data_IF_711808440059
#
_entry.id   IF_711808440059
#
_cell.length_a   1.000
_cell.length_b   1.000
_cell.length_c   1.000
_cell.angle_alpha   90.00
_cell.angle_beta   90.00
_cell.angle_gamma   90.00
#
_symmetry.space_group_name_H-M   'P 1'
#
loop_
_entity.id
_entity.type
_entity.pdbx_description
1 polymer ?
#
# COMPACT_ATOMS: atom_id res chain seq x y z
N UNK A 1 -8.47 -54.96 14.84
CA UNK A 1 -9.34 -55.09 13.69
C UNK A 1 -8.86 -54.09 12.36
N UNK A 2 -7.94 -54.21 11.82
CA UNK A 2 -7.34 -53.00 11.10
C UNK A 2 -8.67 -52.64 9.65
N UNK A 3 -8.73 -51.90 9.55
CA UNK A 3 -9.31 -50.88 8.24
C UNK A 3 -8.38 -50.75 7.56
N UNK A 4 -8.27 -50.93 6.05
CA UNK A 4 -7.23 -51.25 5.18
C UNK A 4 -7.80 -49.33 4.33
N UNK A 5 -7.01 -48.50 4.13
CA UNK A 5 -6.59 -47.56 3.14
C UNK A 5 -7.65 -48.30 1.99
N UNK A 6 -8.30 -47.92 1.11
CA UNK A 6 -8.85 -48.19 -0.32
C UNK A 6 -7.87 -46.97 -1.16
N UNK A 7 -7.50 -47.14 -2.21
CA UNK A 7 -6.71 -46.36 -3.46
C UNK A 7 -7.34 -45.37 -4.26
N UNK A 8 -6.53 -44.45 -4.20
CA UNK A 8 -7.16 -43.30 -5.55
C UNK A 8 -7.86 -44.00 -6.79
N UNK A 9 -9.14 -43.26 -6.47
CA UNK A 9 -9.95 -43.56 -7.61
C UNK A 9 -9.59 -43.05 -8.64
N UNK A 10 -8.57 -42.81 -9.13
CA UNK A 10 -8.73 -42.46 -11.02
C UNK A 10 -10.01 -42.42 -11.90
N UNK A 11 -10.94 -41.60 -11.81
CA UNK A 11 -11.81 -41.33 -12.84
C UNK A 11 -11.18 -40.35 -13.32
N UNK A 12 -11.17 -40.54 -14.92
CA UNK A 12 -10.46 -40.29 -15.87
C UNK A 12 -12.30 -40.17 -16.50
N UNK A 13 -12.81 -38.86 -16.37
CA UNK A 13 -14.09 -38.49 -17.11
C UNK A 13 -13.98 -38.37 -18.64
N UNK A 14 -14.94 -38.54 -19.29
CA UNK A 14 -15.11 -38.77 -20.72
C UNK A 14 -14.73 -37.33 -21.11
N UNK A 15 -14.53 -36.94 -22.50
CA UNK A 15 -14.26 -35.68 -22.83
C UNK A 15 -15.52 -35.04 -23.18
N UNK A 16 -16.51 -35.56 -23.17
CA UNK A 16 -17.95 -35.53 -23.57
C UNK A 16 -18.73 -35.18 -22.15
N UNK A 17 -18.32 -35.30 -20.76
CA UNK A 17 -19.41 -35.10 -19.81
C UNK A 17 -18.64 -33.42 -19.26
N UNK A 18 -17.54 -32.65 -19.39
CA UNK A 18 -17.41 -31.48 -19.21
C UNK A 18 -18.49 -30.69 -19.68
N UNK A 19 -19.08 -29.90 -18.46
CA UNK A 19 -19.76 -28.71 -18.81
C UNK A 19 -19.40 -27.81 -19.74
N UNK A 20 -19.93 -27.14 -20.77
CA UNK A 20 -18.81 -26.66 -21.81
C UNK A 20 -18.31 -25.29 -21.21
N UNK A 21 -18.75 -24.88 -20.67
CA UNK A 21 -18.58 -23.77 -20.05
C UNK A 21 -16.59 -24.21 -18.78
N UNK A 22 -16.49 -25.57 -18.53
CA UNK A 22 -15.38 -25.77 -17.71
C UNK A 22 -14.37 -26.31 -19.38
N UNK A 23 -14.84 -27.21 -20.26
CA UNK A 23 -14.13 -27.17 -21.41
C UNK A 23 -12.98 -26.31 -21.63
N UNK A 24 -14.11 -25.19 -22.09
CA UNK A 24 -13.57 -23.91 -22.98
C UNK A 24 -12.49 -23.00 -21.84
N UNK A 25 -12.79 -23.50 -20.54
CA UNK A 25 -11.92 -22.56 -19.95
C UNK A 25 -10.55 -23.55 -19.59
N UNK A 26 -10.72 -24.56 -19.33
CA UNK A 26 -9.41 -25.94 -19.44
C UNK A 26 -8.57 -25.55 -21.21
N UNK A 27 -9.37 -25.47 -22.41
CA UNK A 27 -9.19 -25.42 -23.50
C UNK A 27 -8.01 -24.44 -23.32
N UNK A 28 -8.62 -23.09 -23.14
CA UNK A 28 -7.97 -21.76 -23.02
C UNK A 28 -6.72 -21.93 -21.96
N UNK A 29 -6.71 -22.57 -20.85
CA UNK A 29 -5.79 -22.19 -19.87
C UNK A 29 -4.85 -23.41 -20.55
N UNK A 30 -4.44 -24.24 -21.12
CA UNK A 30 -3.96 -25.13 -21.67
C UNK A 30 -3.33 -25.16 -22.64
N UNK A 31 -4.27 -23.80 -23.41
CA UNK A 31 -3.30 -23.79 -25.03
C UNK A 31 -3.41 -22.43 -25.20
N UNK A 32 -3.48 -21.01 -24.56
CA UNK A 32 -3.00 -20.00 -24.98
C UNK A 32 -2.05 -19.54 -24.55
N UNK A 33 -1.34 -19.29 -25.54
CA UNK A 33 0.36 -18.99 -25.80
C UNK A 33 0.16 -17.64 -25.56
N UNK A 34 0.96 -17.68 -24.61
CA UNK A 34 1.07 -15.78 -23.75
C UNK A 34 1.49 -15.06 -25.53
N UNK A 35 2.01 -15.23 -26.74
CA UNK A 35 2.83 -14.56 -27.67
C UNK A 35 1.19 -13.98 -28.73
N UNK A 36 -0.20 -14.47 -28.10
CA UNK A 36 -1.69 -13.70 -28.64
C UNK A 36 -1.96 -12.71 -27.67
N UNK A 37 -1.47 -12.38 -26.88
CA UNK A 37 -2.04 -11.36 -25.80
C UNK A 37 -1.20 -10.00 -26.52
N UNK A 38 -1.66 -8.83 -26.67
CA UNK A 38 -0.78 -7.90 -26.94
C UNK A 38 0.14 -7.50 -25.41
N UNK A 39 1.42 -7.20 -25.51
CA UNK A 39 2.58 -7.23 -24.67
C UNK A 39 2.05 -5.97 -23.22
N UNK A 40 1.00 -5.11 -24.22
CA UNK A 40 0.21 -4.35 -22.63
C UNK A 40 -0.20 -5.29 -22.04
N UNK A 41 -1.74 -5.86 -22.47
CA UNK A 41 -2.47 -6.94 -21.60
C UNK A 41 -1.68 -8.19 -20.96
N UNK A 42 -0.64 -8.02 -21.43
CA UNK A 42 0.45 -9.43 -20.71
C UNK A 42 0.72 -8.75 -19.47
N UNK A 43 1.29 -7.70 -19.33
CA UNK A 43 1.62 -7.04 -18.14
C UNK A 43 0.80 -7.05 -17.28
N UNK A 44 -0.18 -6.28 -17.42
CA UNK A 44 -1.54 -5.81 -17.22
C UNK A 44 -1.85 -7.15 -16.68
N UNK A 45 -2.18 -7.85 -17.00
CA UNK A 45 -2.13 -9.62 -16.36
C UNK A 45 -1.66 -10.28 -15.68
N UNK A 46 -0.01 -10.14 -15.50
CA UNK A 46 0.48 -10.26 -14.74
C UNK A 46 0.88 -9.78 -13.65
N UNK A 47 0.46 -8.29 -13.74
CA UNK A 47 -0.21 -7.70 -12.60
C UNK A 47 -0.71 -7.97 -11.58
N UNK A 48 -2.56 -8.47 -12.35
CA UNK A 48 -3.40 -8.72 -11.88
C UNK A 48 -3.37 -10.32 -10.92
N UNK A 49 -2.31 -11.25 -11.74
CA UNK A 49 -2.42 -12.46 -11.59
C UNK A 49 -1.80 -12.37 -10.12
N UNK A 50 -0.37 -11.22 -9.53
CA UNK A 50 0.34 -11.22 -8.43
C UNK A 50 -0.30 -10.74 -7.48
N UNK A 51 -1.51 -9.84 -7.75
CA UNK A 51 -2.59 -9.45 -7.07
C UNK A 51 -3.56 -10.08 -6.47
N UNK A 52 -4.33 -11.14 -7.41
CA UNK A 52 -4.91 -12.17 -7.09
C UNK A 52 -4.25 -13.47 -6.28
N UNK A 53 -2.66 -13.03 -6.23
CA UNK A 53 -2.12 -14.22 -5.62
C UNK A 53 -2.19 -14.00 -4.13
N UNK A 54 -2.29 -12.56 -4.04
CA UNK A 54 -2.12 -11.64 -2.98
C UNK A 54 -0.97 -11.25 -2.80
N UNK A 55 0.07 -11.68 -3.50
CA UNK A 55 1.65 -11.14 -3.61
C UNK A 55 2.02 -9.99 -4.34
N UNK A 56 1.66 -8.91 -3.39
CA UNK A 56 2.51 -7.96 -4.07
C UNK A 56 2.51 -6.83 -2.71
N UNK A 57 4.08 -6.65 -2.72
CA UNK A 57 4.92 -5.38 -1.73
C UNK A 57 4.04 -4.34 -2.26
N UNK A 58 3.46 -3.53 -1.51
CA UNK A 58 2.97 -2.17 -1.25
C UNK A 58 4.10 -1.20 -2.84
N UNK A 59 4.45 -1.66 -4.18
CA UNK A 59 5.32 -0.53 -4.45
C UNK A 59 5.21 -0.82 -6.11
N UNK A 60 4.15 -1.21 -6.51
CA UNK A 60 3.14 -1.36 -7.57
C UNK A 60 2.41 0.28 -7.49
N UNK A 61 2.57 0.93 -8.25
CA UNK A 61 2.12 2.17 -8.49
C UNK A 61 1.07 2.89 -9.54
N UNK A 62 0.48 1.47 -9.13
CA UNK A 62 -0.89 1.42 -10.11
C UNK A 62 -2.10 1.38 -9.66
N UNK A 63 -3.35 1.40 -9.94
CA UNK A 63 -4.55 1.37 -9.95
C UNK A 63 -5.47 0.02 -9.32
N UNK A 64 -4.02 -1.10 -9.40
CA UNK A 64 -4.60 -2.00 -8.98
C UNK A 64 -4.47 -2.11 -7.30
N UNK A 65 -3.93 -1.29 -6.43
CA UNK A 65 -3.68 -0.68 -5.10
C UNK A 65 -5.45 -0.91 -4.39
N UNK A 66 -6.27 0.06 -5.26
CA UNK A 66 -7.57 0.19 -4.74
C UNK A 66 -8.47 -1.74 -4.66
N UNK A 67 -8.02 -2.13 -5.75
CA UNK A 67 -9.25 -3.84 -5.84
C UNK A 67 -8.40 -4.69 -4.97
N UNK A 68 -7.85 -4.80 -4.57
CA UNK A 68 -6.94 -5.71 -3.45
C UNK A 68 -7.81 -5.87 -2.15
N UNK A 69 -8.29 -4.37 -1.95
CA UNK A 69 -9.58 -5.01 -0.32
C UNK A 69 -11.15 -5.15 -1.16
N UNK A 70 -10.95 -5.04 -2.48
CA UNK A 70 -12.21 -5.79 -3.09
C UNK A 70 -12.33 -6.99 -3.27
N UNK A 71 -10.96 -8.16 -3.70
CA UNK A 71 -10.77 -9.06 -3.62
C UNK A 71 -10.64 -10.05 -2.62
N UNK A 72 -9.87 -9.56 -1.60
CA UNK A 72 -10.38 -9.63 -0.26
C UNK A 72 -11.70 -10.37 0.28
N UNK A 73 -12.44 -9.38 0.17
CA UNK A 73 -13.45 -9.38 0.74
C UNK A 73 -14.48 -10.56 -0.32
N UNK A 74 -14.03 -10.14 -1.67
CA UNK A 74 -14.99 -11.49 -2.40
C UNK A 74 -14.55 -13.18 -1.97
N UNK A 75 -13.71 -12.92 -2.05
CA UNK A 75 -12.45 -14.36 -1.75
C UNK A 75 -12.73 -14.53 -0.47
N UNK A 76 -13.02 -14.10 0.51
CA UNK A 76 -13.91 -14.23 2.09
C UNK A 76 -15.05 -14.82 1.76
N UNK A 77 -15.78 -14.00 0.86
CA UNK A 77 -17.15 -14.75 0.76
C UNK A 77 -17.50 -16.13 -0.26
N UNK A 78 -16.34 -16.33 -1.00
CA UNK A 78 -16.72 -17.24 -1.72
C UNK A 78 -15.91 -18.91 -0.63
N UNK A 79 -15.00 -18.37 -0.02
CA UNK A 79 -14.68 -19.30 0.83
C UNK A 79 -15.59 -19.80 2.15
N UNK A 80 -16.14 -18.76 2.30
CA UNK A 80 -17.32 -18.72 3.46
C UNK A 80 -18.55 -19.77 2.85
N UNK A 81 -18.70 -19.77 1.60
CA UNK A 81 -20.18 -19.97 0.93
C UNK A 81 -19.34 -21.74 0.56
N UNK A 82 -18.37 -21.88 0.29
CA UNK A 82 -17.74 -23.40 0.39
C UNK A 82 -17.66 -24.40 1.11
N UNK A 83 -17.15 -23.36 2.74
CA UNK A 83 -17.43 -23.86 3.93
C UNK A 83 -19.21 -24.37 4.25
N UNK A 84 -20.09 -23.45 4.20
CA UNK A 84 -21.10 -23.72 4.34
C UNK A 84 -21.97 -24.59 3.61
N UNK A 85 -21.89 -25.40 2.31
CA UNK A 85 -22.02 -25.90 1.54
C UNK A 85 -20.74 -27.61 1.98
N UNK A 86 -20.26 -27.43 2.82
CA UNK A 86 -19.59 -28.78 2.99
C UNK A 86 -18.06 -29.09 2.33
N UNK A 87 -17.53 -28.00 1.50
CA UNK A 87 -16.53 -28.44 1.30
C UNK A 87 -15.41 -28.24 2.36
N UNK A 88 -14.85 -29.38 2.49
CA UNK A 88 -13.10 -29.26 3.62
C UNK A 88 -12.06 -29.59 2.50
N UNK A 89 -11.64 -28.56 3.59
CA UNK A 89 -10.26 -27.84 3.20
C UNK A 89 -8.88 -28.93 4.16
N UNK A 90 -7.59 -28.29 3.62
CA UNK A 90 -6.82 -28.93 4.48
C UNK A 90 -6.78 -28.38 5.96
N UNK A 91 -6.01 -29.39 6.71
CA UNK A 91 -6.89 -29.54 8.23
C UNK A 91 -5.63 -28.31 8.66
N UNK A 92 -4.45 -28.40 8.25
CA UNK A 92 -3.51 -27.26 8.74
C UNK A 92 -3.16 -26.32 7.90
N UNK A 93 -4.03 -25.67 7.27
CA UNK A 93 -4.06 -24.96 6.20
C UNK A 93 -2.73 -23.37 6.35
N UNK A 94 -2.59 -23.28 7.87
CA UNK A 94 -1.90 -22.12 8.29
C UNK A 94 -0.35 -22.60 8.86
N UNK A 95 -0.30 -23.25 9.14
CA UNK A 95 1.07 -23.74 10.02
C UNK A 95 1.42 -25.33 9.72
N UNK A 96 1.04 -26.42 8.87
CA UNK A 96 1.50 -27.48 8.40
C UNK A 96 2.76 -27.15 7.65
N UNK A 97 3.31 -27.96 7.44
CA UNK A 97 4.89 -28.41 6.17
C UNK A 97 4.37 -27.03 5.07
N UNK A 98 3.31 -27.35 4.61
CA UNK A 98 2.69 -26.79 3.16
C UNK A 98 1.70 -25.36 3.54
N UNK A 99 1.68 -25.33 4.71
CA UNK A 99 0.73 -24.08 5.32
C UNK A 99 1.39 -22.46 4.97
N UNK A 100 -0.37 -21.84 5.40
CA UNK A 100 0.39 -20.19 4.96
C UNK A 100 1.61 -19.66 5.48
N UNK A 101 2.01 -19.89 6.49
CA UNK A 101 3.54 -19.36 7.23
C UNK A 101 4.55 -19.74 6.69
N UNK A 102 4.50 -21.27 6.20
CA UNK A 102 6.08 -21.61 5.72
C UNK A 102 6.17 -20.73 3.90
N UNK A 103 4.73 -20.73 3.76
CA UNK A 103 4.73 -20.00 2.12
C UNK A 103 5.21 -19.20 1.95
N UNK A 104 4.64 -17.81 2.66
CA UNK A 104 4.72 -16.44 2.92
C UNK A 104 5.72 -15.74 3.97
N UNK A 105 6.38 -16.61 4.63
CA UNK A 105 7.41 -15.80 5.04
C UNK A 105 9.24 -16.75 5.59
N UNK A 106 9.87 -16.20 5.40
CA UNK A 106 11.30 -17.23 5.48
C UNK A 106 11.41 -16.95 6.73
N UNK A 107 10.73 -17.20 8.12
CA UNK A 107 11.20 -16.80 9.30
C UNK A 107 10.86 -18.74 9.54
N UNK A 108 11.94 -19.30 10.26
CA UNK A 108 11.89 -20.32 10.65
C UNK A 108 11.34 -20.59 11.91
N UNK A 109 10.69 -21.13 12.91
CA UNK A 109 10.21 -21.10 14.49
C UNK A 109 9.28 -20.41 14.42
N UNK A 110 8.10 -20.38 13.56
CA UNK A 110 6.56 -19.48 13.96
C UNK A 110 5.95 -19.84 15.42
N UNK A 111 6.26 -18.74 15.99
CA UNK A 111 5.25 -18.18 16.84
C UNK A 111 3.77 -18.74 17.13
N UNK A 112 3.33 -19.71 17.19
CA UNK A 112 2.09 -20.48 16.77
C UNK A 112 1.09 -19.51 17.72
N UNK A 113 1.23 -19.41 19.35
CA UNK A 113 1.08 -19.40 20.64
C UNK A 113 0.66 -17.49 20.20
N UNK A 114 0.80 -16.94 19.81
CA UNK A 114 1.00 -15.37 19.25
C UNK A 114 -0.34 -14.80 18.52
N UNK A 115 -0.75 -15.90 17.53
CA UNK A 115 -1.65 -15.67 17.10
C UNK A 115 -3.06 -16.32 17.58
N UNK A 116 -2.87 -16.56 18.55
CA UNK A 116 -3.74 -16.93 19.97
C UNK A 116 -3.94 -15.97 20.91
N UNK A 117 -2.82 -15.34 21.33
CA UNK A 117 -2.52 -14.98 22.61
C UNK A 117 -3.90 -13.67 22.75
N UNK A 118 -4.03 -13.60 23.75
CA UNK A 118 -5.23 -12.16 23.73
C UNK A 118 -6.33 -12.27 23.39
N UNK A 119 -6.89 -13.18 22.65
CA UNK A 119 -7.95 -13.31 22.24
C UNK A 119 -9.36 -13.08 23.27
N UNK A 120 -9.77 -12.34 23.07
CA UNK A 120 -10.87 -11.87 23.90
C UNK A 120 -10.95 -11.16 24.95
N UNK A 121 -9.27 -10.53 24.74
CA UNK A 121 -9.07 -9.52 25.82
C UNK A 121 -8.53 -8.25 25.42
N UNK A 122 -7.52 -8.64 24.32
CA UNK A 122 -7.42 -7.32 23.51
C UNK A 122 -7.56 -7.13 22.15
N UNK A 123 -8.01 -5.93 22.12
CA UNK A 123 -8.89 -5.85 20.80
C UNK A 123 -7.82 -4.27 19.62
N UNK A 124 -6.99 -5.90 19.18
CA UNK A 124 -6.07 -5.05 17.85
C UNK A 124 -6.72 -3.93 17.12
N UNK A 125 -7.82 -3.70 16.86
CA UNK A 125 -8.78 -2.64 16.13
C UNK A 125 -8.89 -1.45 16.95
N UNK A 126 -8.39 -1.42 18.04
CA UNK A 126 -8.08 0.06 18.91
C UNK A 126 -6.64 0.98 18.01
N UNK A 127 -6.28 -0.07 18.01
CA UNK A 127 -4.81 0.21 17.87
C UNK A 127 -4.49 1.04 16.44
N UNK A 128 -5.61 0.61 15.46
CA UNK A 128 -5.63 1.46 14.14
C UNK A 128 -5.85 2.71 14.27
N UNK A 129 -5.29 3.34 13.30
CA UNK A 129 -5.41 5.02 12.97
C UNK A 129 -6.30 5.17 11.58
N UNK A 130 -6.82 6.06 12.13
CA UNK A 130 -7.58 7.32 10.93
C UNK A 130 -6.75 7.72 9.87
N UNK A 131 -6.58 8.28 8.92
CA UNK A 131 -5.67 9.11 7.64
C UNK A 131 -6.43 10.11 7.61
N UNK A 132 -5.49 11.41 8.45
CA UNK A 132 -6.14 13.14 8.29
C UNK A 132 -6.09 13.34 6.80
N UNK A 133 -5.32 13.23 6.21
CA UNK A 133 -4.52 12.85 4.79
C UNK A 133 -5.02 11.79 3.41
N UNK A 134 -5.66 12.04 2.66
CA UNK A 134 -5.45 10.96 1.53
C UNK A 134 -4.76 10.85 0.48
N UNK A 135 -3.16 10.47 1.42
CA UNK A 135 -2.05 9.96 0.97
C UNK A 135 -1.38 8.94 1.40
N UNK A 136 0.03 8.68 1.70
CA UNK A 136 0.38 7.50 2.23
C UNK A 136 0.69 8.02 3.53
N UNK A 137 1.08 7.57 4.29
CA UNK A 137 0.81 7.60 5.99
C UNK A 137 2.46 8.66 6.16
N UNK A 138 3.26 7.82 5.37
CA UNK A 138 4.85 8.24 5.25
C UNK A 138 4.95 9.74 4.73
N UNK A 139 4.03 10.10 4.20
CA UNK A 139 4.36 11.81 3.91
C UNK A 139 3.13 12.78 5.26
N UNK A 140 2.39 11.89 5.48
CA UNK A 140 1.33 13.00 6.46
C UNK A 140 2.02 14.27 7.38
N UNK A 141 3.44 13.91 8.23
CA UNK A 141 4.04 15.04 8.83
C UNK A 141 4.36 16.32 7.66
N UNK A 142 4.59 15.59 6.55
CA UNK A 142 5.55 16.84 5.54
C UNK A 142 3.97 17.93 4.84
N UNK A 143 3.05 17.45 4.93
CA UNK A 143 1.51 17.51 4.62
C UNK A 143 1.65 18.18 5.48
N UNK A 144 1.39 18.17 6.85
CA UNK A 144 0.67 18.62 7.94
C UNK A 144 1.45 20.06 8.03
N UNK A 145 3.06 19.39 8.28
CA UNK A 145 3.93 20.87 9.17
C UNK A 145 4.15 21.43 8.15
N UNK A 146 4.99 20.65 6.99
CA UNK A 146 5.32 21.55 6.24
C UNK A 146 4.77 22.41 5.52
N UNK A 147 2.98 21.96 5.16
CA UNK A 147 2.27 23.15 4.88
C UNK A 147 1.82 23.90 5.46
N UNK A 148 1.56 23.69 6.91
CA UNK A 148 1.53 25.09 7.90
C UNK A 148 2.37 25.80 7.90
N UNK A 149 4.33 25.68 7.87
CA UNK A 149 5.21 26.03 7.40
C UNK A 149 4.93 27.19 6.06
N UNK A 150 4.75 26.31 5.20
CA UNK A 150 4.15 27.23 3.83
C UNK A 150 3.50 27.97 3.85
N UNK A 151 2.49 27.77 4.45
CA UNK A 151 1.53 29.02 5.10
C UNK A 151 2.09 30.53 5.66
N UNK A 152 2.67 30.00 6.51
CA UNK A 152 3.38 31.36 7.08
C UNK A 152 4.17 32.13 6.22
N UNK A 153 5.18 31.25 5.54
CA UNK A 153 6.29 31.63 4.75
C UNK A 153 5.56 32.00 3.32
N UNK A 154 4.27 32.04 3.13
CA UNK A 154 3.55 32.77 1.55
C UNK A 154 4.46 33.71 1.44
N UNK A 155 4.77 33.59 -0.39
CA UNK A 155 5.46 34.51 -1.26
C UNK A 155 6.99 34.25 -0.42
N UNK A 156 7.43 33.61 0.14
CA UNK A 156 8.63 33.66 0.68
C UNK A 156 9.25 32.58 -0.35
N UNK A 157 10.71 33.00 -1.73
CA UNK A 157 11.14 31.75 -1.90
C UNK A 157 11.91 30.56 -1.87
N UNK A 158 11.87 29.72 -1.96
CA UNK A 158 12.35 28.52 -1.49
C UNK A 158 13.15 28.20 -2.50
N UNK A 159 14.92 27.89 -1.97
CA UNK A 159 15.88 28.05 -2.79
C UNK A 159 16.12 26.15 -2.38
N UNK A 160 15.89 25.31 -1.69
CA UNK A 160 15.97 23.72 -1.69
C UNK A 160 15.41 23.23 -0.09
N UNK A 161 14.14 22.13 -0.45
CA UNK A 161 14.11 22.02 0.77
C UNK A 161 14.62 20.08 0.61
N UNK A 162 15.12 19.87 2.01
CA UNK A 162 15.67 18.30 2.13
C UNK A 162 15.02 17.57 3.16
N UNK A 163 14.60 16.42 2.78
CA UNK A 163 13.49 15.41 3.64
C UNK A 163 14.26 14.65 3.93
N UNK A 164 14.53 14.32 5.14
CA UNK A 164 15.57 13.27 6.04
C UNK A 164 14.15 11.86 6.02
N UNK A 165 14.41 10.86 5.72
CA UNK A 165 13.05 10.01 5.89
C UNK A 165 14.12 8.21 6.12
N UNK A 166 13.66 7.89 6.68
CA UNK A 166 13.72 6.08 7.40
C UNK A 166 14.45 5.48 5.83
N UNK A 167 14.98 4.62 5.84
CA UNK A 167 15.47 3.77 4.67
C UNK A 167 13.89 3.18 4.12
N UNK A 168 13.24 2.44 4.79
CA UNK A 168 11.54 1.63 4.39
C UNK A 168 11.07 3.26 3.72
N UNK A 169 11.01 4.10 4.25
CA UNK A 169 9.88 4.90 3.71
C UNK A 169 10.67 6.10 2.90
N UNK A 170 11.64 5.84 3.17
CA UNK A 170 12.57 6.58 1.30
C UNK A 170 11.97 5.58 0.33
N UNK A 171 12.07 4.50 0.30
CA UNK A 171 11.92 3.18 -0.74
C UNK A 171 10.11 3.57 -1.09
N UNK A 172 9.55 3.54 -0.37
CA UNK A 172 7.66 4.15 -0.58
C UNK A 172 8.07 5.24 -0.99
N UNK A 173 8.26 6.46 -0.86
CA UNK A 173 7.69 8.22 -0.93
C UNK A 173 8.68 8.81 -1.56
N UNK A 174 9.95 8.49 -0.85
CA UNK A 174 11.11 9.37 -1.38
C UNK A 174 12.25 9.07 -2.06
N UNK A 175 12.32 8.08 -3.11
CA UNK A 175 13.32 7.84 -4.22
C UNK A 175 12.73 9.04 -5.34
N UNK A 176 13.82 9.09 -6.01
CA UNK A 176 13.55 10.05 -6.93
C UNK A 176 13.40 9.55 -8.21
N UNK A 177 12.57 9.39 -8.32
CA UNK A 177 11.70 8.82 -10.03
C UNK A 177 11.28 9.63 -10.24
N UNK A 178 10.91 9.42 -12.16
CA UNK A 178 9.82 10.50 -12.71
C UNK A 178 8.73 10.58 -12.15
N UNK A 179 7.58 9.84 -11.76
CA UNK A 179 6.51 9.97 -10.84
C UNK A 179 6.37 9.89 -10.12
N UNK A 180 7.29 10.17 -9.57
CA UNK A 180 7.05 10.76 -7.71
C UNK A 180 7.81 11.72 -7.63
N UNK A 181 8.50 12.34 -8.48
CA UNK A 181 9.10 13.60 -8.64
C UNK A 181 7.62 14.74 -9.28
N UNK A 182 6.94 14.00 -10.37
CA UNK A 182 6.02 14.71 -11.17
C UNK A 182 5.06 13.54 -11.36
N UNK A 183 3.83 13.28 -10.54
CA UNK A 183 3.32 12.37 -11.04
C UNK A 183 1.64 12.85 -11.69
N UNK A 184 1.55 11.51 -12.42
CA UNK A 184 0.90 12.06 -13.89
C UNK A 184 -0.67 11.59 -13.36
N UNK A 185 -1.01 10.81 -12.50
CA UNK A 185 -2.43 9.95 -11.19
C UNK A 185 -2.27 10.82 -10.27
N UNK A 186 -3.49 10.17 -10.17
CA UNK A 186 -3.71 10.26 -8.07
C UNK A 186 -2.60 9.47 -7.57
N UNK A 187 -3.03 7.86 -7.80
CA UNK A 187 -2.04 7.43 -7.11
C UNK A 187 -0.41 7.72 -6.82
N UNK A 188 0.15 7.79 -7.91
CA UNK A 188 1.81 8.16 -8.00
C UNK A 188 1.58 9.52 -6.96
N UNK A 189 0.26 10.22 -6.89
CA UNK A 189 0.50 11.98 -6.32
C UNK A 189 0.72 11.63 -4.89
N UNK A 190 -0.05 10.25 -4.33
CA UNK A 190 -0.60 9.61 -3.15
C UNK A 190 1.14 9.41 -2.32
N UNK A 191 1.41 8.65 -3.00
CA UNK A 191 3.02 8.11 -2.64
C UNK A 191 4.45 8.37 -2.89
N UNK A 192 4.24 10.23 -3.43
CA UNK A 192 4.74 11.12 -3.41
C UNK A 192 5.30 12.13 -2.21
N UNK A 193 6.81 11.86 -1.79
CA UNK A 193 6.78 13.05 -0.85
C UNK A 193 7.08 14.47 -1.43
N UNK A 194 7.68 14.45 -2.39
CA UNK A 194 7.78 15.78 -3.15
C UNK A 194 6.60 16.40 -3.47
N UNK A 195 5.57 15.47 -4.46
CA UNK A 195 4.13 16.30 -4.76
C UNK A 195 3.17 16.88 -3.31
N UNK A 196 3.43 16.13 -2.35
CA UNK A 196 2.42 16.07 -1.44
C UNK A 196 3.22 17.92 -0.33
N UNK A 197 4.31 17.40 -0.19
CA UNK A 197 4.94 18.52 0.36
C UNK A 197 4.51 19.97 -0.40
N UNK A 198 5.27 19.81 -1.75
CA UNK A 198 4.64 20.82 -1.93
C UNK A 198 3.71 21.70 -2.91
N UNK A 199 2.91 20.39 -2.68
CA UNK A 199 1.51 21.29 -2.61
C UNK A 199 0.80 21.50 -1.19
N UNK A 200 0.95 20.83 -0.25
CA UNK A 200 0.69 21.17 0.69
C UNK A 200 1.62 22.38 1.48
N UNK A 201 2.63 23.05 0.75
CA UNK A 201 3.23 24.16 1.21
C UNK A 201 2.68 25.31 0.23
N UNK A 202 1.96 25.21 -0.60
CA UNK A 202 1.70 26.10 -1.29
C UNK A 202 -0.11 26.51 -1.16
N UNK A 203 -0.57 25.51 -0.68
CA UNK A 203 -2.20 25.31 -0.77
C UNK A 203 -2.86 25.13 0.74
N UNK A 204 -1.74 24.85 1.49
CA UNK A 204 -2.24 24.09 3.22
C UNK A 204 -2.78 22.91 3.24
N UNK A 205 -2.02 22.39 4.44
CA UNK A 205 -2.26 20.78 4.49
C UNK A 205 -4.15 20.58 4.49
N UNK A 206 -4.81 21.60 4.85
CA UNK A 206 -6.41 21.16 5.13
C UNK A 206 -7.07 20.93 3.67
N UNK A 207 -6.61 20.70 2.45
CA UNK A 207 -6.77 20.78 0.97
C UNK A 207 -7.47 19.38 0.25
N UNK A 208 -7.38 18.13 1.50
CA UNK A 208 -8.70 17.07 1.30
C UNK A 208 -7.87 16.21 0.03
N UNK A 209 -9.10 16.05 -1.05
CA UNK A 209 -8.91 15.60 -2.27
C UNK A 209 -8.60 16.60 -3.31
N UNK A 210 -8.47 17.51 -3.32
CA UNK A 210 -8.18 18.51 -4.30
C UNK A 210 -6.75 18.94 -5.28
N UNK A 211 -5.42 18.04 -4.30
CA UNK A 211 -4.39 17.90 -4.86
C UNK A 211 -4.63 17.07 -6.35
N UNK A 212 -5.52 16.30 -6.49
CA UNK A 212 -5.88 15.34 -7.73
C UNK A 212 -6.05 16.44 -8.74
N UNK A 213 -6.44 17.85 -8.57
CA UNK A 213 -6.74 18.19 -9.68
C UNK A 213 -5.98 19.31 -10.09
N UNK A 214 -4.28 19.11 -9.51
CA UNK A 214 -3.38 19.93 -9.57
C UNK A 214 -2.44 19.22 -9.27
N UNK A 215 -1.98 18.19 -10.20
CA UNK A 215 -0.74 17.32 -10.77
C UNK A 215 -0.02 17.84 -11.83
N UNK A 216 -1.12 18.91 -12.91
CA UNK A 216 0.13 19.64 -13.64
C UNK A 216 0.28 21.28 -13.21
N UNK A 217 0.46 21.36 -12.00
CA UNK A 217 0.20 23.10 -11.37
C UNK A 217 1.87 23.13 -11.92
N UNK A 218 2.01 24.45 -12.47
CA UNK A 218 3.59 24.53 -12.91
C UNK A 218 4.61 24.70 -11.22
N UNK A 219 3.50 25.75 -10.76
CA UNK A 219 3.92 26.23 -9.39
C UNK A 219 4.21 24.40 -8.30
N UNK A 220 3.82 23.70 -8.40
CA UNK A 220 4.30 22.40 -7.87
C UNK A 220 5.25 21.66 -8.38
N UNK A 221 5.25 21.92 -9.72
CA UNK A 221 6.78 21.16 -10.04
C UNK A 221 8.08 21.67 -9.81
N UNK A 222 7.62 23.01 -9.94
CA UNK A 222 9.00 23.81 -9.90
C UNK A 222 9.52 23.73 -8.60
N UNK A 223 8.49 23.86 -7.32
CA UNK A 223 9.14 23.00 -6.03
C UNK A 223 9.67 21.83 -5.61
N UNK A 224 8.50 20.95 -6.65
CA UNK A 224 8.80 19.43 -6.09
C UNK A 224 10.47 19.19 -6.78
N UNK A 225 11.27 20.03 -8.05
CA UNK A 225 12.49 20.03 -8.50
C UNK A 225 13.38 21.03 -7.29
N UNK A 226 13.20 21.51 -6.62
CA UNK A 226 13.91 21.84 -5.31
C UNK A 226 13.66 21.09 -4.17
N UNK A 227 13.06 19.80 -4.18
CA UNK A 227 13.05 19.44 -3.03
C UNK A 227 14.01 18.13 -2.88
N UNK A 228 14.72 17.65 -2.25
CA UNK A 228 15.53 16.30 -2.00
C UNK A 228 15.21 15.26 -0.79
N UNK A 229 15.10 13.84 -1.51
CA UNK A 229 14.81 12.80 0.02
C UNK A 229 16.22 11.98 0.08
N UNK A 230 16.64 12.01 1.44
CA UNK A 230 17.25 11.75 1.72
C UNK A 230 17.33 10.54 2.68
N UNK A 231 18.40 9.10 2.81
CA UNK A 231 18.12 8.61 3.94
C UNK A 231 18.51 8.97 5.40
N UNK A 232 18.10 9.20 6.55
CA UNK A 232 18.65 8.88 7.97
C UNK A 232 17.98 7.95 8.77
N UNK A 233 18.66 6.89 9.50
CA UNK A 233 18.77 6.14 10.23
C UNK A 233 18.48 6.61 11.64
N UNK A 234 18.55 7.82 12.09
CA UNK A 234 17.88 8.21 13.07
C UNK A 234 16.43 8.66 13.06
N UNK A 235 16.24 8.31 12.05
CA UNK A 235 14.32 8.69 11.81
C UNK A 235 13.72 7.82 12.07
N UNK A 236 12.69 7.52 13.04
CA UNK A 236 11.68 6.25 13.51
C UNK A 236 10.53 6.28 12.69
N UNK A 237 9.80 4.97 12.92
CA UNK A 237 8.80 4.74 12.67
C UNK A 237 8.10 5.75 11.42
N UNK A 238 7.47 6.64 11.39
CA UNK A 238 6.32 7.75 10.11
C UNK A 238 7.05 8.72 10.36
N UNK A 239 7.86 9.21 11.14
CA UNK A 239 8.50 10.32 11.25
C UNK A 239 9.58 10.88 10.04
N UNK A 240 9.97 12.13 10.32
CA UNK A 240 10.66 13.36 8.96
C UNK A 240 11.26 14.21 9.57
N UNK A 241 12.38 14.70 9.20
CA UNK A 241 13.00 15.67 9.50
C UNK A 241 12.72 16.51 7.67
N UNK A 242 12.68 18.04 7.99
CA UNK A 242 12.43 19.13 7.32
C UNK A 242 13.92 20.38 7.00
N UNK A 243 14.36 20.49 6.37
CA UNK A 243 15.98 21.05 6.35
C UNK A 243 14.80 22.46 5.24
N UNK A 244 14.54 23.39 5.48
CA UNK A 244 14.33 24.10 4.49
C UNK A 244 15.35 25.00 4.26
N UNK A 245 16.05 25.57 2.64
CA UNK A 245 16.93 27.03 2.27
C UNK A 245 16.05 27.97 1.62
N UNK A 246 16.07 29.10 1.97
CA UNK A 246 15.51 30.10 1.39
C UNK A 246 16.07 30.91 0.56
N UNK A 247 15.71 31.75 -0.13
CA UNK A 247 16.82 32.41 -1.41
C UNK A 247 17.42 33.46 -0.94
N UNK A 248 16.69 34.23 0.65
CA UNK A 248 17.19 35.05 0.85
C UNK A 248 18.49 34.69 1.99
N UNK A 249 18.72 33.17 1.67
CA UNK A 249 19.82 32.76 2.98
C UNK A 249 19.49 32.35 4.18
N UNK A 250 18.52 32.78 4.53
CA UNK A 250 17.80 31.90 5.87
C UNK A 250 17.21 30.78 5.44
N UNK A 251 17.89 29.66 6.95
CA UNK A 251 17.37 27.74 6.53
C UNK A 251 17.14 27.75 7.67
N UNK A 252 16.09 26.73 7.88
CA UNK A 252 14.92 26.41 8.89
C UNK A 252 15.07 24.52 9.11
N UNK A 253 15.59 23.82 10.30
CA UNK A 253 15.39 22.91 10.73
C UNK A 253 13.85 22.21 11.14
N UNK A 254 13.31 21.09 10.63
CA UNK A 254 12.24 20.87 11.49
C UNK A 254 12.30 19.59 11.47
N UNK A 255 11.50 19.32 13.08
CA UNK A 255 11.62 17.81 13.54
C UNK A 255 10.16 17.10 13.51
N UNK A 256 10.04 16.58 12.98
CA UNK A 256 8.59 15.62 12.84
C UNK A 256 8.31 14.02 12.74
N UNK A 257 8.90 14.01 14.43
CA UNK A 257 8.64 12.45 15.00
C UNK A 257 7.36 11.86 15.35
N UNK A 258 6.46 12.26 15.02
CA UNK A 258 4.91 11.73 15.27
C UNK A 258 4.10 12.74 14.41
N UNK A 259 3.68 12.34 12.51
CA UNK A 259 2.57 13.01 12.46
C UNK A 259 1.24 12.83 12.91
N UNK A 260 0.22 13.72 12.44
CA UNK A 260 -0.82 13.50 13.09
C UNK A 260 -1.43 12.54 12.47
N UNK A 261 -2.22 11.92 13.48
CA UNK A 261 -2.79 10.28 13.69
C UNK A 261 -2.11 9.46 14.18
N UNK A 262 -0.82 9.13 14.53
CA UNK A 262 0.31 8.30 15.28
C UNK A 262 -0.38 8.56 17.03
N UNK A 263 -0.44 7.62 17.90
CA UNK A 263 -0.71 7.32 19.07
C UNK A 263 0.09 8.92 19.99
N UNK A 264 1.09 9.24 19.67
CA UNK A 264 1.30 10.39 20.04
C UNK A 264 1.65 11.56 19.86
N UNK A 265 -0.05 11.63 18.83
CA UNK A 265 -0.13 13.02 18.17
C UNK A 265 -1.47 12.48 17.51
N UNK A 266 -2.33 12.21 18.23
CA UNK A 266 -3.80 11.86 17.85
C UNK A 266 -4.59 12.79 17.04
N UNK A 267 -5.11 12.02 16.20
CA UNK A 267 -6.15 12.30 15.45
C UNK A 267 -7.50 12.68 16.73
N UNK A 268 -8.02 13.50 16.75
CA UNK A 268 -9.21 14.08 17.64
C UNK A 268 -10.80 14.00 17.29
N UNK A 269 -11.60 13.61 18.06
CA UNK A 269 -12.75 13.16 17.72
C UNK A 269 -13.42 14.15 16.50
N UNK A 270 -12.93 16.04 17.14
CA UNK A 270 -14.12 17.00 15.93
C UNK A 270 -13.49 16.53 15.13
N UNK A 271 -12.23 16.45 14.79
CA UNK A 271 -11.49 16.17 13.64
C UNK A 271 -11.42 15.33 12.68
N UNK A 272 -11.97 14.02 13.26
CA UNK A 272 -12.30 12.79 12.60
C UNK A 272 -14.24 13.04 12.39
N UNK A 273 -14.81 14.23 13.15
CA UNK A 273 -16.05 13.51 12.66
C UNK A 273 -16.21 15.03 11.66
N UNK A 274 -15.36 15.92 11.32
CA UNK A 274 -15.36 16.41 10.03
C UNK A 274 -14.98 16.25 8.85
N UNK A 275 -14.50 14.98 8.90
CA UNK A 275 -14.33 13.83 7.55
C UNK A 275 -14.62 13.20 6.91
#
# INVERSE_FOLDING_TARGET
MTAQLSSNGSTTLSSNELHPVTKLFAEFTANAEPSILPLTLISRLKEYLLDYLGVTIATSHDWNKRIHPGFAVHDAFVCVSLAEAGVVGAARSIEGKYGFLHSYTPRTGHDLPSLTADLGVRWDFLETVLKPYPACRMTHGLIEVGGSIGLQNKGREVKKMTISLSSPNHIVVGSRISNKLHPNNIVDAQFSAYFQLAHAWLYGPETGVEFAKRLKDEPIRILSDNIECIIDDTVKAMGSKLHIEYADGESHDVDIPFPLGEPEHPFNRDQAEAK
#
